data_IF_866340565978
#
_entry.id   IF_866340565978
#
_cell.length_a   1.000
_cell.length_b   1.000
_cell.length_c   1.000
_cell.angle_alpha   90.00
_cell.angle_beta   90.00
_cell.angle_gamma   90.00
#
_symmetry.space_group_name_H-M   'P 1'
#
loop_
_entity.id
_entity.type
_entity.pdbx_description
1 polymer ?
#
# COMPACT_ATOMS: atom_id res chain seq x y z
N UNK A 1 -19.46 20.90 -45.47
CA UNK A 1 -18.90 22.52 -44.74
C UNK A 1 -19.34 22.82 -43.66
N UNK A 2 -20.40 22.73 -42.75
CA UNK A 2 -20.89 23.17 -41.51
C UNK A 2 -20.54 22.38 -40.64
N UNK A 3 -21.10 20.78 -41.62
CA UNK A 3 -21.07 19.53 -40.82
C UNK A 3 -19.81 19.06 -40.54
N UNK A 4 -18.40 19.43 -41.48
CA UNK A 4 -17.40 19.32 -40.86
C UNK A 4 -16.67 19.80 -39.77
N UNK A 5 -16.92 21.08 -40.10
CA UNK A 5 -16.26 22.57 -39.24
C UNK A 5 -16.98 21.97 -37.91
N UNK A 6 -18.17 21.42 -37.93
CA UNK A 6 -18.92 21.25 -35.89
C UNK A 6 -18.05 19.17 -35.99
N UNK A 7 -17.92 18.60 -36.66
CA UNK A 7 -16.84 17.63 -36.48
C UNK A 7 -15.74 17.61 -36.13
N UNK A 8 -14.72 18.65 -36.47
CA UNK A 8 -13.23 19.10 -36.07
C UNK A 8 -13.65 20.28 -34.67
N UNK A 9 -14.53 20.73 -34.43
CA UNK A 9 -14.85 21.46 -32.89
C UNK A 9 -14.74 20.80 -32.20
N UNK A 10 -15.96 19.23 -32.35
CA UNK A 10 -16.32 18.09 -31.10
C UNK A 10 -14.87 17.52 -31.33
N UNK A 11 -14.53 17.12 -32.07
CA UNK A 11 -12.86 16.09 -31.98
C UNK A 11 -11.80 16.77 -31.25
N UNK A 12 -11.95 18.34 -31.23
CA UNK A 12 -11.19 19.02 -30.32
C UNK A 12 -11.76 19.48 -29.00
N UNK A 13 -12.65 18.87 -28.82
CA UNK A 13 -13.32 18.98 -27.36
C UNK A 13 -13.10 17.63 -26.76
N UNK A 14 -13.45 16.55 -27.33
CA UNK A 14 -12.99 15.46 -26.98
C UNK A 14 -11.69 15.13 -26.26
N UNK A 15 -10.84 15.90 -27.61
CA UNK A 15 -9.25 15.53 -27.12
C UNK A 15 -8.53 15.95 -26.07
N UNK A 16 -9.08 16.80 -25.95
CA UNK A 16 -8.79 18.43 -24.37
C UNK A 16 -9.52 17.67 -23.32
N UNK A 17 -10.45 16.94 -23.47
CA UNK A 17 -11.24 16.55 -22.42
C UNK A 17 -10.41 15.40 -21.69
N UNK A 18 -10.19 14.00 -22.54
CA UNK A 18 -9.28 12.86 -22.47
C UNK A 18 -8.25 13.48 -22.01
N UNK A 19 -7.15 14.52 -22.46
CA UNK A 19 -6.08 15.11 -21.99
C UNK A 19 -6.18 15.51 -20.18
N UNK A 20 -7.22 16.48 -19.98
CA UNK A 20 -7.67 16.41 -18.73
C UNK A 20 -7.40 15.40 -17.84
N UNK A 21 -8.62 14.34 -17.90
CA UNK A 21 -8.66 13.21 -17.82
C UNK A 21 -7.62 12.24 -17.29
N UNK A 22 -6.70 12.35 -18.23
CA UNK A 22 -5.43 11.34 -18.12
C UNK A 22 -4.46 12.40 -17.02
N UNK A 23 -4.99 13.37 -17.07
CA UNK A 23 -3.60 14.44 -16.07
C UNK A 23 -4.19 14.54 -14.69
N UNK A 24 -5.91 14.99 -15.08
CA UNK A 24 -6.47 14.54 -13.01
C UNK A 24 -6.36 12.99 -12.91
N UNK A 25 -6.16 11.74 -12.92
CA UNK A 25 -6.22 10.31 -12.81
C UNK A 25 -4.93 10.02 -12.28
N UNK A 26 -3.42 10.65 -13.68
CA UNK A 26 -2.67 10.72 -13.29
C UNK A 26 -1.87 11.21 -11.75
N UNK A 27 -2.64 12.47 -11.11
CA UNK A 27 -2.63 12.99 -9.69
C UNK A 27 -3.15 12.46 -8.99
N UNK A 28 -4.43 11.53 -9.45
CA UNK A 28 -4.95 11.30 -7.87
C UNK A 28 -4.07 9.82 -7.87
N UNK A 29 -3.71 9.04 -8.71
CA UNK A 29 -3.60 7.93 -8.81
C UNK A 29 -2.29 7.58 -8.69
N UNK A 30 -1.25 8.80 -8.96
CA UNK A 30 0.28 9.01 -9.31
C UNK A 30 0.75 7.97 -10.48
N UNK A 31 1.32 8.00 -10.69
CA UNK A 31 2.54 7.18 -11.52
C UNK A 31 2.47 5.64 -11.24
N UNK A 32 2.13 4.62 -11.50
CA UNK A 32 2.63 3.19 -11.04
C UNK A 32 4.12 2.89 -10.61
N UNK A 33 5.10 3.72 -10.98
CA UNK A 33 6.24 3.60 -9.84
C UNK A 33 6.67 4.63 -9.06
N UNK A 34 5.67 6.18 -8.99
CA UNK A 34 6.04 6.88 -8.28
C UNK A 34 5.43 6.22 -6.70
N UNK A 35 6.81 6.46 -6.14
CA UNK A 35 6.08 6.23 -4.37
C UNK A 35 5.38 7.39 -4.13
N UNK A 36 4.02 7.86 -4.09
CA UNK A 36 3.44 8.68 -3.63
C UNK A 36 3.69 8.98 -2.32
N UNK A 37 4.75 10.60 -2.24
CA UNK A 37 4.91 11.21 -1.13
C UNK A 37 3.62 11.19 -0.37
N UNK A 38 2.79 10.94 0.53
CA UNK A 38 1.91 10.73 1.19
C UNK A 38 0.98 12.68 0.91
N UNK A 39 0.25 12.51 0.10
CA UNK A 39 -1.02 13.70 0.22
C UNK A 39 -1.43 14.12 1.49
N UNK A 40 -0.80 15.24 2.38
CA UNK A 40 -0.83 15.47 3.90
C UNK A 40 -2.34 15.11 4.26
N UNK A 41 -3.48 15.10 2.89
CA UNK A 41 -4.78 15.61 2.63
C UNK A 41 -5.78 13.85 3.50
N UNK A 42 -5.07 13.37 3.56
CA UNK A 42 -5.69 11.76 4.00
C UNK A 42 -5.72 11.67 5.24
N UNK A 43 -6.42 12.43 6.22
CA UNK A 43 -5.59 12.21 7.97
C UNK A 43 -6.20 11.23 8.99
N UNK A 44 -5.93 9.82 7.77
CA UNK A 44 -6.35 8.49 8.27
C UNK A 44 -5.08 7.81 8.47
N UNK A 45 -4.01 8.02 7.83
CA UNK A 45 -2.74 7.24 7.97
C UNK A 45 -1.53 8.40 8.69
N UNK A 46 -2.08 7.96 9.84
CA UNK A 46 -0.48 8.53 11.29
C UNK A 46 0.56 7.79 10.91
N UNK A 47 1.36 8.37 10.51
CA UNK A 47 3.16 7.92 9.75
C UNK A 47 3.51 7.07 11.64
N UNK A 48 3.56 5.82 11.53
CA UNK A 48 3.77 4.85 12.61
C UNK A 48 5.01 5.07 13.13
N UNK A 49 6.00 5.87 12.25
CA UNK A 49 7.44 6.22 12.52
C UNK A 49 7.71 7.40 12.62
N UNK A 50 7.48 8.69 13.15
CA UNK A 50 7.75 10.09 12.88
C UNK A 50 8.81 10.37 13.63
N UNK A 51 9.86 9.67 13.39
CA UNK A 51 11.44 10.38 13.35
C UNK A 51 11.77 10.42 12.86
N UNK A 52 12.17 12.23 13.02
CA UNK A 52 12.67 13.67 12.72
C UNK A 52 14.05 12.51 11.77
N UNK A 53 13.56 12.46 10.25
CA UNK A 53 14.75 12.91 9.40
C UNK A 53 15.52 13.80 9.82
N UNK A 54 16.73 14.42 10.36
CA UNK A 54 17.24 15.25 10.59
C UNK A 54 18.09 15.60 9.18
N UNK A 55 17.16 16.51 8.86
CA UNK A 55 18.04 17.00 7.67
C UNK A 55 19.36 17.54 7.66
N UNK A 56 20.09 16.58 6.99
CA UNK A 56 21.74 16.92 7.72
C UNK A 56 21.76 17.95 6.47
N UNK A 57 21.34 19.33 6.74
CA UNK A 57 22.08 20.24 5.95
C UNK A 57 23.72 20.02 4.41
N UNK A 58 22.63 19.46 3.36
CA UNK A 58 23.93 19.19 2.32
C UNK A 58 25.42 20.35 2.26
N UNK A 59 26.26 19.85 3.22
CA UNK A 59 27.32 21.00 3.21
C UNK A 59 27.89 20.12 1.61
N UNK A 60 28.11 21.10 0.88
CA UNK A 60 28.80 21.24 -0.73
C UNK A 60 29.84 20.64 -0.44
N UNK A 61 30.12 19.71 -0.01
CA UNK A 61 31.98 18.83 -0.30
C UNK A 61 31.66 17.30 0.41
N UNK A 62 30.55 16.89 -0.09
CA UNK A 62 30.69 15.22 -0.02
C UNK A 62 32.22 14.54 -0.94
N UNK A 63 32.73 14.59 -0.71
CA UNK A 63 34.03 13.52 -1.49
C UNK A 63 33.95 11.96 -1.39
N UNK A 64 33.45 11.90 -2.70
CA UNK A 64 32.77 10.64 -2.95
C UNK A 64 34.20 9.53 -2.27
N UNK A 65 34.41 9.09 -1.06
CA UNK A 65 35.43 7.84 -0.88
C UNK A 65 35.09 6.70 -1.39
N UNK A 66 35.97 6.40 -2.13
CA UNK A 66 35.86 5.38 -2.91
C UNK A 66 36.22 4.25 -2.24
N UNK A 67 35.48 3.51 -1.44
CA UNK A 67 35.58 2.26 -0.38
C UNK A 67 35.97 1.46 -1.54
N UNK A 68 36.37 0.20 -1.08
CA UNK A 68 36.44 -0.65 -1.83
C UNK A 68 35.26 -1.70 -1.09
N UNK A 69 34.59 -2.67 -2.14
CA UNK A 69 33.51 -3.23 -2.30
C UNK A 69 33.72 -4.55 -1.49
N UNK A 70 33.48 -4.80 -0.37
CA UNK A 70 33.66 -5.86 0.14
C UNK A 70 32.36 -6.71 0.21
N UNK A 71 32.63 -7.83 -0.13
CA UNK A 71 31.31 -8.62 -0.74
C UNK A 71 31.64 -9.47 0.70
N UNK A 72 30.30 -9.23 1.51
CA UNK A 72 30.30 -10.22 2.94
C UNK A 72 29.78 -11.55 2.50
N UNK A 73 30.53 -12.08 3.15
CA UNK A 73 29.68 -13.78 2.54
C UNK A 73 28.69 -14.09 3.34
N UNK A 74 28.00 -14.45 2.49
CA UNK A 74 26.13 -14.51 2.94
C UNK A 74 26.34 -15.86 3.29
N UNK A 75 26.23 -15.90 4.83
CA UNK A 75 26.10 -17.15 5.63
C UNK A 75 24.67 -18.15 5.23
N UNK A 76 24.57 -19.00 4.80
CA UNK A 76 23.46 -19.86 4.57
C UNK A 76 22.68 -19.55 5.86
N UNK A 77 21.47 -18.92 5.85
CA UNK A 77 20.50 -19.04 7.20
C UNK A 77 19.67 -19.86 7.36
N UNK A 78 20.38 -21.25 7.37
CA UNK A 78 19.55 -22.40 7.86
C UNK A 78 19.77 -22.74 9.89
N UNK A 79 19.17 -21.69 10.18
CA UNK A 79 18.69 -21.45 11.85
C UNK A 79 16.80 -21.61 11.68
N UNK A 80 16.72 -22.45 10.99
CA UNK A 80 15.36 -23.83 11.43
C UNK A 80 15.71 -23.42 12.92
N UNK A 81 14.92 -22.41 14.00
CA UNK A 81 14.85 -22.64 15.31
C UNK A 81 13.84 -24.02 15.54
N UNK A 82 14.30 -24.68 16.26
CA UNK A 82 13.92 -25.97 17.10
C UNK A 82 12.90 -25.42 17.78
N UNK A 83 11.22 -25.46 17.71
CA UNK A 83 10.47 -25.25 18.35
C UNK A 83 9.57 -26.51 18.92
N UNK A 84 10.37 -27.85 18.80
CA UNK A 84 9.62 -29.01 19.26
C UNK A 84 9.58 -28.98 20.96
N UNK A 85 10.43 -28.26 21.88
CA UNK A 85 10.50 -28.23 22.76
C UNK A 85 9.02 -27.09 23.84
N UNK A 86 8.66 -26.22 22.67
CA UNK A 86 8.45 -25.20 23.67
C UNK A 86 6.57 -25.40 24.02
N UNK A 87 6.65 -25.23 24.74
CA UNK A 87 4.98 -25.67 25.21
C UNK A 87 4.09 -25.21 24.58
N UNK A 88 3.06 -25.67 23.56
CA UNK A 88 2.25 -25.23 23.06
C UNK A 88 0.69 -25.12 23.92
N UNK A 89 -0.01 -24.10 24.48
CA UNK A 89 -1.21 -23.94 24.27
C UNK A 89 -2.58 -23.60 23.18
N UNK A 90 -3.23 -24.40 23.18
CA UNK A 90 -4.01 -24.28 22.18
C UNK A 90 -5.29 -23.67 22.90
N UNK A 91 -5.82 -22.38 22.19
CA UNK A 91 -6.70 -21.72 23.17
C UNK A 91 -8.11 -21.66 22.50
N UNK A 92 -9.26 -22.87 22.41
CA UNK A 92 -9.77 -22.52 21.42
C UNK A 92 -11.29 -21.76 21.45
N UNK A 93 -11.22 -20.74 21.08
CA UNK A 93 -12.60 -19.98 21.29
C UNK A 93 -13.38 -19.81 20.24
N UNK A 94 -14.37 -20.86 21.13
CA UNK A 94 -15.95 -21.13 20.24
C UNK A 94 -17.00 -19.95 20.89
N UNK A 95 -17.69 -19.27 20.05
CA UNK A 95 -18.85 -18.40 20.07
C UNK A 95 -19.96 -19.30 21.16
N UNK A 96 -20.07 -18.51 22.07
CA UNK A 96 -21.06 -18.88 23.32
C UNK A 96 -22.75 -18.53 22.71
N UNK A 97 -23.13 -19.89 22.36
CA UNK A 97 -24.62 -20.34 21.68
C UNK A 97 -25.77 -19.23 21.61
N UNK A 98 -25.41 -18.39 22.78
CA UNK A 98 -26.72 -16.93 22.73
C UNK A 98 -26.13 -15.92 21.63
N UNK A 99 -24.72 -16.20 21.49
CA UNK A 99 -24.34 -15.69 20.73
C UNK A 99 -24.33 -15.95 18.81
N UNK A 100 -24.92 -16.86 19.05
CA UNK A 100 -25.14 -17.77 17.31
C UNK A 100 -25.96 -17.93 16.16
N UNK A 101 -26.81 -16.24 16.99
CA UNK A 101 -27.84 -16.06 16.29
C UNK A 101 -27.75 -14.93 15.57
N UNK A 102 -28.33 -14.54 13.94
CA UNK A 102 -28.21 -13.28 13.46
C UNK A 102 -29.27 -12.43 13.51
N UNK A 103 -28.62 -11.36 14.10
CA UNK A 103 -29.57 -10.21 14.58
C UNK A 103 -30.85 -9.66 13.45
N UNK A 104 -30.46 -9.88 11.87
CA UNK A 104 -31.64 -9.46 10.77
C UNK A 104 -32.58 -10.26 10.95
N UNK A 105 -32.10 -11.81 10.62
CA UNK A 105 -32.81 -12.53 10.14
C UNK A 105 -33.32 -14.06 11.22
N UNK A 106 -32.33 -13.63 12.84
CA UNK A 106 -32.67 -15.00 13.43
C UNK A 106 -31.99 -16.08 13.24
N UNK A 107 -31.65 -16.08 11.83
CA UNK A 107 -31.27 -17.49 11.51
C UNK A 107 -29.78 -17.94 12.60
N UNK A 108 -29.79 -19.41 12.69
CA UNK A 108 -28.62 -19.87 13.44
C UNK A 108 -27.33 -19.59 12.48
N UNK A 109 -26.08 -19.23 12.85
CA UNK A 109 -25.07 -19.17 12.35
C UNK A 109 -24.23 -20.65 12.50
N UNK A 110 -24.02 -20.88 11.31
CA UNK A 110 -23.38 -21.76 10.74
C UNK A 110 -21.49 -21.63 10.58
N UNK A 111 -20.81 -22.82 10.89
CA UNK A 111 -19.50 -22.88 10.50
C UNK A 111 -18.98 -22.88 9.23
N UNK A 112 -18.55 -22.33 8.51
CA UNK A 112 -18.43 -22.27 7.00
C UNK A 112 -16.88 -22.64 6.64
N UNK A 113 -15.78 -22.93 8.02
CA UNK A 113 -14.84 -23.28 7.75
C UNK A 113 -14.22 -24.27 8.80
N UNK A 114 -13.45 -25.22 8.42
CA UNK A 114 -12.95 -25.74 9.12
C UNK A 114 -11.43 -25.17 10.12
N UNK A 115 -11.38 -25.55 11.43
CA UNK A 115 -10.45 -24.92 11.70
C UNK A 115 -8.63 -25.03 11.95
#
# INVERSE_FOLDING_TARGET
>A
DEKDKRIKELEQQVAELNERIAFLTSKLFGKKTEKTRRLQEDDRQLDLFDLEEEQSEKTEDSKEASVKSYTKKIRKKNRKIDTSKIPVEIVNHVMPDEKCSCPKCCARLVQVANP
#
